data_IF_054874070872
#
_entry.id   IF_054874070872
#
_cell.length_a   1.000
_cell.length_b   1.000
_cell.length_c   1.000
_cell.angle_alpha   90.00
_cell.angle_beta   90.00
_cell.angle_gamma   90.00
#
_symmetry.space_group_name_H-M   'P 1'
#
loop_
_entity.id
_entity.type
_entity.pdbx_description
1 polymer ?
#
# COMPACT_ATOMS: atom_id res chain seq x y z
N UNK A 1 8.33 -15.06 27.35
CA UNK A 1 7.13 -15.19 27.67
C UNK A 1 6.87 -16.65 28.01
N UNK A 2 5.93 -16.81 29.35
CA UNK A 2 5.49 -17.97 30.01
C UNK A 2 5.50 -18.97 28.89
N UNK A 3 5.87 -20.26 29.33
CA UNK A 3 5.96 -21.38 28.62
C UNK A 3 4.86 -22.08 28.34
N UNK A 4 3.79 -21.87 28.98
CA UNK A 4 2.12 -22.32 29.25
C UNK A 4 1.51 -21.37 28.36
N UNK A 5 1.74 -20.52 27.99
CA UNK A 5 0.70 -19.16 27.18
C UNK A 5 1.59 -19.52 25.74
N UNK A 6 2.42 -20.00 25.63
CA UNK A 6 3.25 -20.10 24.43
C UNK A 6 2.29 -21.18 23.63
N UNK A 7 2.23 -22.13 24.71
CA UNK A 7 1.28 -23.70 24.61
C UNK A 7 -0.16 -23.48 24.07
N UNK A 8 -0.84 -22.28 25.06
CA UNK A 8 -2.15 -22.01 24.81
C UNK A 8 -2.20 -21.08 23.46
N UNK A 9 -1.33 -20.24 23.12
CA UNK A 9 -1.30 -19.32 22.22
C UNK A 9 -1.11 -19.80 20.85
N UNK A 10 -0.19 -20.81 20.66
CA UNK A 10 -0.25 -21.82 19.44
C UNK A 10 -0.81 -23.03 19.33
N UNK A 11 -1.32 -23.67 20.70
CA UNK A 11 -1.49 -25.07 20.51
C UNK A 11 -3.49 -25.07 20.69
N UNK A 12 -3.97 -24.20 20.89
CA UNK A 12 -5.36 -23.90 20.96
C UNK A 12 -5.74 -23.08 19.08
N UNK A 13 -4.99 -22.69 18.53
CA UNK A 13 -5.32 -22.53 17.14
C UNK A 13 -4.91 -23.96 16.38
N UNK A 14 -3.92 -24.44 16.82
CA UNK A 14 -3.63 -25.52 15.72
C UNK A 14 -4.77 -27.16 16.42
N UNK A 15 -5.29 -27.28 17.41
CA UNK A 15 -6.39 -27.94 17.20
C UNK A 15 -7.25 -27.60 16.67
N UNK A 16 -7.59 -25.78 16.81
CA UNK A 16 -9.20 -25.56 16.12
C UNK A 16 -8.93 -25.77 14.20
N UNK A 17 -7.83 -25.46 14.10
CA UNK A 17 -7.44 -25.89 12.56
C UNK A 17 -7.58 -27.63 11.83
N UNK A 18 -6.96 -28.37 12.84
CA UNK A 18 -7.43 -29.87 12.72
C UNK A 18 -8.59 -29.90 12.80
N UNK A 19 -9.67 -29.53 13.73
CA UNK A 19 -10.66 -29.76 13.99
C UNK A 19 -11.66 -29.14 12.77
N UNK A 20 -11.40 -27.85 12.41
CA UNK A 20 -12.09 -27.65 10.73
C UNK A 20 -11.71 -28.21 9.80
N UNK A 21 -10.63 -28.95 9.65
CA UNK A 21 -10.44 -29.64 8.57
C UNK A 21 -10.79 -31.14 9.08
N UNK A 22 -11.00 -31.58 10.11
CA UNK A 22 -11.55 -32.57 10.53
C UNK A 22 -13.03 -32.62 9.89
N UNK A 23 -13.86 -31.75 10.51
CA UNK A 23 -15.12 -31.10 10.01
C UNK A 23 -15.44 -31.55 8.77
N UNK A 24 -14.43 -30.18 8.34
CA UNK A 24 -14.60 -30.20 6.44
C UNK A 24 -14.74 -31.96 5.56
N UNK A 25 -13.44 -32.09 6.31
CA UNK A 25 -13.20 -34.08 5.86
C UNK A 25 -14.45 -34.53 5.66
N UNK A 26 -15.11 -34.97 6.31
CA UNK A 26 -16.24 -35.42 6.69
C UNK A 26 -17.48 -35.12 6.81
N UNK A 27 -17.53 -33.90 6.40
CA UNK A 27 -19.35 -32.88 6.35
C UNK A 27 -18.76 -32.60 4.53
N UNK A 28 -18.15 -32.59 4.09
CA UNK A 28 -18.14 -32.52 2.14
C UNK A 28 -18.56 -33.41 1.00
N UNK A 29 -18.45 -34.73 1.69
CA UNK A 29 -18.90 -35.55 0.57
C UNK A 29 -20.77 -35.83 0.76
N UNK A 30 -21.59 -34.86 1.64
CA UNK A 30 -22.59 -35.31 1.87
C UNK A 30 -23.33 -34.16 0.98
N UNK A 31 -22.20 -33.46 1.01
CA UNK A 31 -22.49 -31.65 -0.55
C UNK A 31 -21.85 -32.06 -1.60
N UNK A 32 -21.08 -33.50 -2.09
CA UNK A 32 -20.96 -33.36 -3.42
C UNK A 32 -19.69 -32.69 -3.63
N UNK A 33 -18.69 -32.89 -2.54
CA UNK A 33 -17.17 -31.89 -1.99
C UNK A 33 -16.26 -32.78 -1.79
N UNK A 34 -15.63 -32.81 -2.87
CA UNK A 34 -13.78 -33.40 -2.76
C UNK A 34 -13.62 -33.47 -1.24
N UNK A 35 -13.41 -34.26 -0.24
CA UNK A 35 -13.18 -34.61 1.38
C UNK A 35 -11.62 -34.38 1.53
N UNK A 36 -10.46 -34.64 0.60
CA UNK A 36 -9.42 -34.11 0.60
C UNK A 36 -8.86 -32.44 0.42
N UNK A 37 -9.73 -31.98 -0.73
CA UNK A 37 -9.41 -30.41 -1.75
C UNK A 37 -10.22 -29.70 -0.69
N UNK A 38 -11.20 -30.12 0.37
CA UNK A 38 -11.27 -29.14 1.15
C UNK A 38 -10.84 -28.98 2.47
N UNK A 39 -11.04 -29.94 3.30
CA UNK A 39 -9.80 -30.44 4.32
C UNK A 39 -8.58 -29.69 4.29
N UNK A 40 -7.87 -29.57 2.89
CA UNK A 40 -6.41 -29.54 3.06
C UNK A 40 -7.16 -28.01 3.10
N UNK A 41 -8.31 -27.22 2.24
CA UNK A 41 -8.06 -25.29 2.46
C UNK A 41 -8.53 -24.98 3.57
N UNK A 42 -9.62 -25.57 4.23
CA UNK A 42 -9.75 -25.63 5.67
C UNK A 42 -8.81 -25.33 6.79
N UNK A 43 -7.75 -26.54 6.49
CA UNK A 43 -6.61 -26.48 7.32
C UNK A 43 -5.02 -25.22 6.89
N UNK A 44 -4.92 -25.15 5.51
CA UNK A 44 -4.17 -24.31 5.26
C UNK A 44 -4.23 -22.91 5.19
N UNK A 45 -5.21 -22.41 4.01
CA UNK A 45 -5.89 -20.85 4.03
C UNK A 45 -5.82 -20.41 5.06
N UNK A 46 -5.81 -20.72 6.24
CA UNK A 46 -5.89 -19.34 7.62
C UNK A 46 -4.25 -19.47 7.61
N UNK A 47 -3.31 -20.30 7.62
CA UNK A 47 -2.08 -20.20 7.56
C UNK A 47 -1.63 -18.93 6.78
N UNK A 48 -1.90 -18.56 5.24
CA UNK A 48 -1.78 -17.79 4.90
C UNK A 48 -1.75 -16.16 5.65
N UNK A 49 -3.05 -15.73 6.67
CA UNK A 49 -3.50 -14.79 6.55
C UNK A 49 -1.81 -14.39 7.77
N UNK A 50 -1.65 -15.92 8.75
CA UNK A 50 -0.46 -15.87 9.92
C UNK A 50 0.84 -15.50 9.05
N UNK A 51 1.33 -16.34 8.40
CA UNK A 51 2.47 -16.04 7.73
C UNK A 51 2.49 -14.47 7.10
N UNK A 52 1.38 -13.89 6.19
CA UNK A 52 1.41 -12.53 5.96
C UNK A 52 1.63 -11.83 6.96
N UNK A 53 1.32 -12.12 8.10
CA UNK A 53 1.77 -10.75 9.02
C UNK A 53 3.02 -11.45 9.89
N UNK A 54 3.35 -12.49 9.73
CA UNK A 54 4.78 -12.48 10.50
C UNK A 54 5.75 -12.04 9.64
N UNK A 55 5.36 -11.94 7.82
CA UNK A 55 6.23 -11.45 7.07
C UNK A 55 6.20 -9.89 7.18
N UNK A 56 5.26 -9.52 7.05
CA UNK A 56 5.01 -8.03 7.28
C UNK A 56 5.53 -7.32 8.14
N UNK A 57 5.48 -8.55 9.48
CA UNK A 57 5.93 -7.53 10.79
C UNK A 57 7.16 -7.14 10.82
N UNK A 58 7.98 -8.15 9.77
CA UNK A 58 9.61 -7.23 9.75
C UNK A 58 10.09 -6.40 8.74
N UNK A 59 9.09 -5.98 8.31
CA UNK A 59 9.19 -4.57 7.29
C UNK A 59 8.85 -3.92 7.72
N UNK A 60 8.41 -3.83 9.24
CA UNK A 60 8.11 -2.31 10.24
C UNK A 60 9.35 -1.57 10.80
N UNK A 61 10.49 -2.48 10.66
CA UNK A 61 11.97 -1.78 11.21
C UNK A 61 12.54 -1.30 10.06
N UNK A 62 11.94 -0.12 9.71
CA UNK A 62 12.22 0.85 8.01
C UNK A 62 13.81 1.23 8.52
N UNK A 63 15.23 1.01 7.87
CA UNK A 63 16.03 1.61 8.63
C UNK A 63 16.52 2.83 7.08
N UNK A 64 16.76 3.92 7.58
CA UNK A 64 16.66 4.74 6.40
C UNK A 64 18.24 4.85 5.94
N UNK A 65 18.92 4.48 6.81
CA UNK A 65 20.45 4.04 6.49
C UNK A 65 20.69 3.07 5.21
N UNK A 66 20.17 2.12 5.26
CA UNK A 66 19.81 0.61 4.39
C UNK A 66 18.98 1.27 2.61
N UNK A 67 18.25 2.35 3.04
CA UNK A 67 17.40 2.64 1.93
C UNK A 67 18.44 3.43 1.00
N UNK A 68 18.31 3.19 -0.10
CA UNK A 68 18.87 4.16 -1.15
C UNK A 68 18.37 5.63 -1.62
N UNK A 69 16.78 5.44 -1.40
CA UNK A 69 16.10 6.34 -1.84
C UNK A 69 15.72 7.26 -0.55
N UNK A 70 16.27 6.74 0.69
CA UNK A 70 16.01 7.82 2.34
C UNK A 70 16.61 9.42 2.06
N UNK A 71 15.69 10.17 2.70
CA UNK A 71 16.06 11.17 2.58
C UNK A 71 17.41 11.43 3.57
N UNK A 72 18.37 12.00 3.07
CA UNK A 72 19.62 12.32 3.63
C UNK A 72 20.97 11.58 3.37
N UNK A 73 20.47 9.94 2.48
CA UNK A 73 21.45 9.44 2.44
C UNK A 73 21.95 9.31 0.64
N UNK A 74 23.90 9.59 0.73
CA UNK A 74 24.18 10.49 -0.15
C UNK A 74 23.48 9.59 -1.79
N UNK A 75 23.13 8.54 -1.90
CA UNK A 75 22.60 8.41 -3.48
C UNK A 75 21.50 9.19 -3.61
N UNK A 76 20.48 9.90 -2.78
CA UNK A 76 19.90 10.98 -3.00
C UNK A 76 20.59 12.10 -3.52
N UNK A 77 21.89 12.71 -2.88
CA UNK A 77 22.96 13.77 -3.68
C UNK A 77 23.35 13.34 -5.14
N UNK A 78 23.84 11.94 -5.41
CA UNK A 78 23.43 11.50 -6.41
C UNK A 78 22.56 11.59 -7.39
N UNK A 79 21.46 12.85 -7.87
CA UNK A 79 20.15 12.81 -7.35
C UNK A 79 19.52 12.22 -8.92
N UNK A 80 18.48 11.54 -8.47
CA UNK A 80 17.33 10.82 -9.60
C UNK A 80 17.80 11.17 -10.95
N UNK A 81 18.65 10.42 -12.22
CA UNK A 81 19.78 11.15 -12.91
C UNK A 81 19.14 12.26 -13.49
N UNK A 82 19.36 13.36 -13.13
CA UNK A 82 19.09 14.44 -14.03
C UNK A 82 19.56 14.82 -15.32
N UNK A 83 18.78 14.59 -16.08
CA UNK A 83 18.85 14.99 -17.60
C UNK A 83 19.66 16.43 -17.01
N UNK A 84 20.89 16.32 -18.09
CA UNK A 84 21.45 17.87 -17.90
C UNK A 84 20.75 18.88 -18.27
N UNK A 85 19.55 18.61 -19.00
CA UNK A 85 18.79 19.82 -19.42
C UNK A 85 17.62 20.94 -17.92
N UNK A 86 18.09 19.57 -17.38
CA UNK A 86 17.24 20.47 -15.63
C UNK A 86 18.02 20.61 -14.56
N UNK A 87 18.89 20.64 -15.01
CA UNK A 87 20.38 21.43 -13.84
C UNK A 87 19.90 23.11 -13.42
N UNK A 88 19.03 22.83 -12.48
CA UNK A 88 18.74 24.26 -12.31
C UNK A 88 17.36 24.61 -11.68
N UNK A 89 16.74 22.94 -11.72
CA UNK A 89 15.03 23.29 -11.41
C UNK A 89 15.24 23.07 -9.78
N UNK A 90 13.82 23.99 -8.76
CA UNK A 90 14.44 23.60 -7.51
C UNK A 90 14.11 22.35 -7.48
N UNK A 91 14.67 21.60 -6.36
CA UNK A 91 14.25 20.10 -5.95
C UNK A 91 12.96 19.69 -5.94
N UNK A 92 12.38 18.51 -5.99
CA UNK A 92 10.65 18.61 -5.67
C UNK A 92 11.27 18.01 -4.17
N UNK A 93 10.93 18.77 -3.24
CA UNK A 93 10.35 18.29 -1.82
C UNK A 93 9.81 16.49 -1.44
N UNK A 94 9.69 16.14 -0.71
CA UNK A 94 9.43 14.82 -0.16
C UNK A 94 7.77 14.96 -0.50
N UNK A 95 7.66 13.71 -1.02
CA UNK A 95 6.40 13.47 -1.69
C UNK A 95 4.99 13.89 -0.71
N UNK A 96 4.39 14.64 -0.63
CA UNK A 96 3.36 15.35 -0.11
C UNK A 96 3.77 16.54 0.87
N UNK A 97 4.67 17.43 0.18
CA UNK A 97 4.91 19.00 0.83
C UNK A 97 5.03 19.57 -0.32
N UNK A 98 3.66 20.54 0.04
CA UNK A 98 3.33 21.06 -1.16
C UNK A 98 5.16 22.46 -1.37
N UNK A 99 5.25 22.90 -2.72
CA UNK A 99 6.65 23.46 -2.83
C UNK A 99 5.80 24.99 -2.01
N UNK A 100 6.81 25.58 -0.93
CA UNK A 100 6.23 27.00 -0.97
C UNK A 100 6.66 27.98 -1.87
N UNK A 101 5.28 28.01 -2.59
CA UNK A 101 5.22 28.88 -3.77
C UNK A 101 4.91 30.19 -2.75
N UNK A 102 6.24 31.22 -2.56
CA UNK A 102 6.00 32.46 -2.18
C UNK A 102 6.33 33.68 -3.29
N UNK A 103 4.67 34.62 -3.46
CA UNK A 103 4.52 35.17 -4.82
C UNK A 103 5.23 35.21 -6.40
N UNK A 104 3.88 35.16 -6.95
CA UNK A 104 3.53 35.68 -8.58
C UNK A 104 2.11 35.83 -7.87
N UNK A 105 1.64 37.21 -8.51
CA UNK A 105 0.26 37.16 -8.44
C UNK A 105 -0.71 37.06 -9.99
N UNK A 106 -0.51 35.77 -10.33
CA UNK A 106 -1.29 35.71 -11.69
C UNK A 106 -2.29 34.69 -11.66
N UNK A 107 -2.98 34.44 -11.46
CA UNK A 107 -4.08 33.85 -12.17
C UNK A 107 -3.99 33.57 -13.67
N UNK A 108 -3.29 32.56 -14.06
CA UNK A 108 -3.76 32.34 -15.58
C UNK A 108 -3.02 31.01 -16.16
N UNK A 109 -3.44 30.31 -15.93
CA UNK A 109 -3.44 28.87 -17.23
C UNK A 109 -2.36 29.19 -18.02
N UNK A 110 -1.35 28.55 -18.35
CA UNK A 110 -0.84 29.07 -19.66
C UNK A 110 -1.05 28.63 -20.73
N UNK A 111 -2.00 28.95 -20.96
CA UNK A 111 -2.96 28.97 -22.40
C UNK A 111 -2.17 29.57 -23.70
N UNK A 112 -2.18 29.07 -24.72
CA UNK A 112 -1.31 29.22 -25.50
C UNK A 112 -1.99 29.90 -26.88
N UNK A 113 -1.17 31.01 -27.24
CA UNK A 113 -1.43 32.12 -27.45
C UNK A 113 -2.53 31.99 -28.71
N UNK A 114 -3.56 32.46 -28.57
CA UNK A 114 -5.12 32.24 -29.49
C UNK A 114 -6.17 31.93 -29.13
N UNK A 115 -5.74 31.09 -28.00
CA UNK A 115 -7.20 30.74 -27.43
C UNK A 115 -8.12 31.62 -26.61
N UNK A 116 -9.50 32.01 -26.99
CA UNK A 116 -10.03 32.96 -26.06
C UNK A 116 -11.75 32.48 -25.99
N UNK A 117 -11.03 31.75 -24.39
CA UNK A 117 -12.14 30.73 -23.94
C UNK A 117 -13.11 31.96 -23.46
N UNK A 118 -14.11 32.59 -24.37
CA UNK A 118 -15.31 33.33 -23.66
C UNK A 118 -16.30 32.55 -22.48
N UNK A 119 -15.73 32.47 -21.30
CA UNK A 119 -16.44 31.90 -20.60
C UNK A 119 -17.24 33.35 -20.04
N UNK A 120 -18.73 33.22 -20.62
CA UNK A 120 -19.14 34.70 -19.94
C UNK A 120 -21.13 33.95 -20.74
N UNK A 121 -21.28 33.45 -20.67
CA UNK A 121 -22.74 33.27 -21.04
C UNK A 121 -23.67 32.13 -20.00
N UNK A 122 -23.64 32.68 -18.91
CA UNK A 122 -25.59 32.09 -18.25
C UNK A 122 -25.89 33.13 -17.54
N UNK A 123 -25.78 34.50 -17.12
CA UNK A 123 -27.26 35.33 -17.01
C UNK A 123 -28.24 36.22 -17.56
N UNK A 124 -29.27 35.69 -17.57
CA UNK A 124 -30.61 36.26 -17.79
C UNK A 124 -31.04 36.13 -19.08
N UNK A 125 -32.01 35.25 -19.24
CA UNK A 125 -33.32 35.01 -19.90
C UNK A 125 -34.51 34.85 -18.98
N UNK A 126 -35.16 35.53 -18.92
CA UNK A 126 -36.87 35.34 -18.72
C UNK A 126 -37.47 36.24 -17.17
N UNK A 127 -37.31 37.66 -18.64
CA UNK A 127 -38.65 38.54 -17.67
C UNK A 127 -39.95 37.79 -18.53
#
# INVERSE_FOLDING_TARGET
>A
MQPLVAVILVGVPLVWLVAFAAYAYLDAPNHGMDRRKWALIAFFVPLFGFFAYVFERGELDYDPSEDPYAQGNDARKAGLAVHERRRGEKGLGPAGTEADDEDDEDDEWNDPDGIDINDGQDENRAG
#
